data_IF_933425119570
#
_entry.id   IF_933425119570
#
_cell.length_a   1.000
_cell.length_b   1.000
_cell.length_c   1.000
_cell.angle_alpha   90.00
_cell.angle_beta   90.00
_cell.angle_gamma   90.00
#
_symmetry.space_group_name_H-M   'P 1'
#
loop_
_entity.id
_entity.type
_entity.pdbx_description
1 polymer ?
#
# COMPACT_ATOMS: atom_id res chain seq x y z
N UNK A 1 -28.62 -30.47 4.75
CA UNK A 1 -28.96 -29.29 3.92
C UNK A 1 -27.61 -28.60 3.96
N UNK A 2 -26.94 -28.44 2.31
CA UNK A 2 -25.77 -27.80 3.00
C UNK A 2 -26.42 -26.43 2.39
N UNK A 3 -25.79 -25.11 2.89
CA UNK A 3 -26.24 -24.03 3.16
C UNK A 3 -24.65 -23.35 2.64
N UNK A 4 -24.76 -23.34 0.79
CA UNK A 4 -23.86 -22.37 0.20
C UNK A 4 -24.45 -20.94 1.01
N UNK A 5 -23.50 -20.17 1.72
CA UNK A 5 -23.67 -18.86 2.21
C UNK A 5 -23.15 -18.02 1.02
N UNK A 6 -24.33 -17.36 0.28
CA UNK A 6 -23.69 -16.46 -0.76
C UNK A 6 -22.75 -15.57 -0.66
N UNK A 7 -21.22 -15.13 -1.28
CA UNK A 7 -20.67 -14.59 -1.18
C UNK A 7 -21.02 -13.12 -1.49
N UNK A 8 -21.39 -12.54 -0.03
CA UNK A 8 -21.57 -11.22 0.44
C UNK A 8 -20.52 -9.98 -0.69
N UNK A 9 -21.23 -9.81 -1.36
CA UNK A 9 -20.32 -8.52 -2.34
C UNK A 9 -19.73 -7.66 -1.45
N UNK A 10 -18.94 -7.17 -1.29
CA UNK A 10 -18.43 -6.31 -0.46
C UNK A 10 -17.95 -5.12 -1.31
N UNK A 11 -19.07 -4.10 -1.45
CA UNK A 11 -19.09 -2.58 -1.63
C UNK A 11 -18.15 -1.59 -0.78
N UNK A 12 -17.44 -1.20 -2.42
CA UNK A 12 -16.64 -0.06 -1.58
C UNK A 12 -15.54 -0.43 -1.34
N UNK A 13 -14.83 -1.57 -1.40
CA UNK A 13 -13.83 -2.24 -1.30
C UNK A 13 -12.09 -1.30 -1.80
N UNK A 14 -11.39 -0.32 -1.16
CA UNK A 14 -10.18 0.58 -1.18
C UNK A 14 -9.24 -0.89 -1.34
N UNK A 15 -8.38 -1.03 -2.75
CA UNK A 15 -7.45 -1.82 -2.28
C UNK A 15 -7.56 -2.88 -3.08
N UNK A 16 -6.55 -3.58 -3.65
CA UNK A 16 -6.90 -4.83 -4.92
C UNK A 16 -6.28 -6.05 -3.97
N UNK A 17 -6.60 -7.08 -4.13
CA UNK A 17 -6.05 -8.02 -3.71
C UNK A 17 -5.08 -8.88 -4.35
N UNK A 18 -3.37 -8.62 -3.56
CA UNK A 18 -2.16 -9.33 -5.45
C UNK A 18 -1.57 -9.83 -3.95
N UNK A 19 -0.78 -10.59 -4.85
CA UNK A 19 0.59 -11.93 -3.78
C UNK A 19 -0.70 -12.58 -3.16
N UNK A 20 0.05 -13.39 -1.87
CA UNK A 20 -0.35 -14.76 -1.53
C UNK A 20 -0.78 -14.33 -0.29
N UNK A 21 -1.31 -13.12 0.29
CA UNK A 21 -2.14 -12.59 1.50
C UNK A 21 -2.20 -11.08 1.84
N UNK A 22 -2.24 -10.39 2.63
CA UNK A 22 -1.85 -9.35 3.32
C UNK A 22 -0.48 -8.28 3.44
N UNK A 23 -0.27 -9.15 4.12
CA UNK A 23 1.58 -9.16 4.15
C UNK A 23 2.00 -9.23 2.83
N UNK A 24 1.91 -10.17 2.65
CA UNK A 24 2.50 -10.38 0.78
C UNK A 24 2.45 -9.15 0.04
N UNK A 25 1.50 -8.66 -0.12
CA UNK A 25 0.85 -7.23 -0.61
C UNK A 25 1.68 -5.82 -0.55
N UNK A 26 1.50 -5.71 1.37
CA UNK A 26 2.63 -4.72 1.54
C UNK A 26 3.62 -4.82 1.27
N UNK A 27 4.27 -5.88 1.62
CA UNK A 27 6.06 -6.52 1.14
C UNK A 27 6.11 -6.17 -0.24
N UNK A 28 5.50 -6.57 -1.00
CA UNK A 28 5.45 -6.04 -2.47
C UNK A 28 5.40 -4.63 -2.77
N UNK A 29 4.71 -3.51 -2.26
CA UNK A 29 4.25 -2.27 -2.60
C UNK A 29 5.57 -1.35 -1.75
N UNK A 30 6.25 -2.43 -0.30
CA UNK A 30 7.17 -1.76 -0.64
C UNK A 30 8.88 -1.71 -0.99
N UNK A 31 8.74 -2.78 -1.75
CA UNK A 31 9.53 -3.34 -2.65
C UNK A 31 9.53 -2.13 -3.67
N UNK A 32 8.89 -1.90 -4.24
CA UNK A 32 8.27 -1.26 -5.86
C UNK A 32 8.65 0.38 -5.29
N UNK A 33 8.14 0.78 -3.89
CA UNK A 33 8.41 1.76 -3.51
C UNK A 33 9.78 2.83 -3.28
N UNK A 34 10.26 1.23 -2.74
CA UNK A 34 11.88 1.93 -2.25
C UNK A 34 12.26 1.57 -4.06
N UNK A 35 11.98 0.64 -4.67
CA UNK A 35 12.73 0.96 -6.02
C UNK A 35 12.97 2.14 -6.55
N UNK A 36 11.38 2.63 -6.31
CA UNK A 36 10.86 3.78 -7.08
C UNK A 36 11.91 5.20 -6.26
N UNK A 37 12.12 5.27 -5.24
CA UNK A 37 13.25 6.45 -4.91
C UNK A 37 14.27 6.17 -5.42
N UNK A 38 14.33 4.95 -5.50
CA UNK A 38 16.35 4.63 -5.34
C UNK A 38 16.63 4.92 -7.26
N UNK A 39 15.38 4.39 -7.68
CA UNK A 39 15.85 4.73 -9.41
C UNK A 39 14.53 5.74 -10.41
N UNK A 40 14.46 6.29 -9.44
CA UNK A 40 13.35 7.48 -10.10
C UNK A 40 12.27 7.10 -11.12
N UNK A 41 12.22 6.05 -11.85
CA UNK A 41 11.34 5.33 -12.48
C UNK A 41 11.59 4.01 -12.48
N UNK A 42 10.52 3.11 -12.52
CA UNK A 42 9.91 1.93 -12.40
C UNK A 42 8.73 1.64 -13.44
N UNK A 43 9.29 0.53 -14.30
CA UNK A 43 8.29 -0.02 -15.07
C UNK A 43 7.51 -1.28 -14.47
N UNK A 44 6.29 -0.99 -14.15
CA UNK A 44 5.55 -2.36 -13.16
C UNK A 44 3.84 -2.23 -14.19
N UNK A 45 3.40 -3.24 -14.00
CA UNK A 45 2.02 -3.53 -14.09
C UNK A 45 1.16 -2.32 -13.49
N UNK A 46 0.06 -2.48 -14.50
CA UNK A 46 -0.88 -0.79 -14.55
C UNK A 46 -1.26 -1.26 -13.06
N UNK A 47 -1.89 -2.33 -12.39
CA UNK A 47 -2.35 -2.38 -10.99
C UNK A 47 -1.97 -2.07 -9.84
N UNK A 48 -0.29 -2.35 -9.69
CA UNK A 48 0.49 -2.33 -9.19
C UNK A 48 1.36 -0.45 -8.82
N UNK A 49 1.44 -0.14 -10.27
CA UNK A 49 1.71 0.96 -10.24
C UNK A 49 0.55 2.24 -9.51
N UNK A 50 -0.92 1.82 -10.10
CA UNK A 50 -2.11 2.51 -9.40
C UNK A 50 -1.67 2.35 -7.66
N UNK A 51 -1.66 1.29 -7.07
CA UNK A 51 -1.65 1.11 -5.91
C UNK A 51 -0.47 1.75 -5.17
N UNK A 52 0.53 1.51 -5.92
CA UNK A 52 1.67 1.87 -5.03
C UNK A 52 1.63 3.74 -4.89
N UNK A 53 0.79 3.70 -6.13
CA UNK A 53 0.75 5.82 -6.35
C UNK A 53 0.56 6.05 -4.84
N UNK A 54 -0.54 5.74 -4.37
CA UNK A 54 -0.79 6.56 -3.24
C UNK A 54 -0.09 6.12 -1.59
N UNK A 55 0.69 5.27 -1.84
CA UNK A 55 1.48 5.37 -0.51
C UNK A 55 2.81 6.12 -1.07
N UNK A 56 2.96 6.00 -2.22
CA UNK A 56 4.50 7.04 -2.58
C UNK A 56 4.17 8.87 -2.17
N UNK A 57 2.63 9.07 -2.44
CA UNK A 57 2.74 10.57 -2.37
C UNK A 57 1.98 10.50 -0.86
N UNK A 58 2.00 9.99 -0.01
CA UNK A 58 2.08 9.75 1.38
C UNK A 58 3.39 9.94 1.85
N UNK A 59 4.06 9.19 1.36
CA UNK A 59 5.68 9.10 1.97
C UNK A 59 6.43 10.66 1.53
N UNK A 60 5.80 11.15 0.14
CA UNK A 60 6.38 12.27 -0.36
C UNK A 60 6.07 13.61 0.80
N UNK A 61 4.64 13.46 1.42
CA UNK A 61 4.05 13.95 2.02
C UNK A 61 5.33 14.56 3.51
N UNK A 62 4.82 13.11 4.15
CA UNK A 62 5.62 13.01 5.36
C UNK A 62 7.26 13.61 5.71
N UNK A 63 7.60 13.16 4.36
CA UNK A 63 9.17 14.04 3.86
C UNK A 63 9.39 15.54 3.75
N UNK A 64 8.23 15.85 4.09
CA UNK A 64 8.55 17.71 4.20
C UNK A 64 8.81 18.11 5.46
N UNK A 65 9.85 18.93 5.74
CA UNK A 65 10.53 19.72 6.79
C UNK A 65 9.52 20.07 7.80
N UNK A 66 8.58 21.03 7.31
CA UNK A 66 7.76 21.38 7.87
C UNK A 66 6.48 20.14 8.41
N UNK A 67 6.43 19.21 7.94
CA UNK A 67 5.46 18.25 8.41
C UNK A 67 6.10 17.11 9.31
N UNK A 68 7.13 17.04 9.77
CA UNK A 68 8.22 15.91 10.40
C UNK A 68 7.95 15.93 11.69
N UNK A 69 7.67 16.52 12.98
CA UNK A 69 7.42 16.64 14.24
C UNK A 69 5.90 15.86 14.86
N UNK A 70 5.41 15.98 13.40
CA UNK A 70 3.49 15.42 14.26
C UNK A 70 3.47 13.69 13.57
N UNK A 71 4.77 12.97 13.16
CA UNK A 71 4.70 11.53 12.66
C UNK A 71 5.18 10.47 13.35
N UNK A 72 6.29 11.04 13.74
CA UNK A 72 7.09 10.21 14.76
C UNK A 72 6.27 9.38 15.79
N UNK A 73 5.15 9.88 15.90
CA UNK A 73 4.55 8.96 16.97
C UNK A 73 3.56 7.78 16.72
N UNK A 74 3.53 7.96 15.40
CA UNK A 74 3.01 6.77 14.59
C UNK A 74 3.01 5.60 13.85
N UNK A 75 4.80 5.59 14.06
CA UNK A 75 5.57 4.70 13.32
C UNK A 75 6.10 3.66 14.45
N UNK A 76 5.96 3.94 15.83
CA UNK A 76 6.41 2.94 17.08
C UNK A 76 4.80 2.10 17.14
N UNK A 77 3.89 2.04 16.92
CA UNK A 77 3.03 1.01 16.96
C UNK A 77 2.59 -0.18 16.24
N UNK A 78 3.74 -0.04 15.23
CA UNK A 78 3.39 -1.43 14.39
C UNK A 78 4.78 -2.36 14.52
N UNK A 79 4.81 -2.70 15.58
CA UNK A 79 5.58 -4.18 15.75
C UNK A 79 4.39 -5.06 16.44
#
# INVERSE_FOLDING_TARGET
>A
MRLTLPVLIAHGRYGRRMGLGPESRINMLRNILTGLVRHERIETTWARADEVRIYAEKVFEVSKPNTCLHLRKNESTTN
#
